data_IF_047136516728
#
_entry.id   IF_047136516728
#
_cell.length_a   1.000
_cell.length_b   1.000
_cell.length_c   1.000
_cell.angle_alpha   90.00
_cell.angle_beta   90.00
_cell.angle_gamma   90.00
#
_symmetry.space_group_name_H-M   'P 1'
#
loop_
_entity.id
_entity.type
_entity.pdbx_description
1 polymer ?
#
# COMPACT_ATOMS: atom_id res chain seq x y z
N UNK A 1 35.66 -22.98 -1.90
CA UNK A 1 33.86 -22.92 -1.59
C UNK A 1 33.46 -24.33 -2.35
N UNK A 2 33.61 -25.45 -1.65
CA UNK A 2 32.82 -26.74 -2.09
C UNK A 2 31.31 -26.99 -2.08
N UNK A 3 30.92 -27.17 -3.40
CA UNK A 3 29.68 -26.80 -3.40
C UNK A 3 28.50 -27.61 -3.00
N UNK A 4 27.91 -27.60 -2.17
CA UNK A 4 26.91 -28.60 -1.25
C UNK A 4 25.97 -29.24 -2.80
N UNK A 5 26.40 -30.70 -2.68
CA UNK A 5 25.74 -32.11 -3.48
C UNK A 5 24.75 -31.71 -3.42
N UNK A 6 24.35 -32.00 -5.28
CA UNK A 6 22.65 -31.75 -5.58
C UNK A 6 21.39 -32.38 -4.78
N UNK A 7 21.79 -33.66 -3.96
CA UNK A 7 20.63 -34.69 -3.45
C UNK A 7 20.47 -33.66 -1.70
N UNK A 8 21.81 -33.35 -1.66
CA UNK A 8 21.35 -32.33 0.06
C UNK A 8 20.93 -31.40 -0.67
N UNK A 9 21.61 -30.26 -1.56
CA UNK A 9 20.46 -28.87 -1.58
C UNK A 9 18.92 -29.69 -1.69
N UNK A 10 18.70 -30.30 -2.62
CA UNK A 10 17.25 -30.76 -2.68
C UNK A 10 16.66 -31.33 -1.58
N UNK A 11 17.43 -31.81 -0.56
CA UNK A 11 16.71 -32.20 0.99
C UNK A 11 16.37 -30.92 1.87
N UNK A 12 17.38 -30.59 1.38
CA UNK A 12 17.24 -28.85 2.46
C UNK A 12 16.33 -28.08 1.91
N UNK A 13 15.72 -28.49 0.54
CA UNK A 13 14.39 -27.60 -0.04
C UNK A 13 13.47 -28.13 0.33
N UNK A 14 13.27 -29.19 0.66
CA UNK A 14 12.04 -30.25 0.97
C UNK A 14 11.80 -30.06 2.58
N UNK A 15 12.97 -29.42 3.48
CA UNK A 15 12.66 -28.99 4.84
C UNK A 15 12.33 -27.57 4.98
N UNK A 16 12.39 -26.83 3.53
CA UNK A 16 12.23 -25.03 3.96
C UNK A 16 10.47 -25.12 3.61
N UNK A 17 10.05 -25.10 5.18
CA UNK A 17 9.18 -24.38 5.73
C UNK A 17 8.93 -22.84 5.22
N UNK A 18 7.52 -22.36 4.50
CA UNK A 18 7.31 -21.17 4.36
C UNK A 18 7.51 -20.20 5.35
N UNK A 19 7.26 -18.95 5.59
CA UNK A 19 7.08 -17.86 6.55
C UNK A 19 5.36 -18.41 7.19
N UNK A 20 5.13 -18.57 8.50
CA UNK A 20 3.71 -18.46 9.04
C UNK A 20 3.34 -17.10 9.94
N UNK A 21 3.10 -16.43 9.84
CA UNK A 21 3.08 -15.29 10.40
C UNK A 21 2.03 -15.82 11.58
N UNK A 22 2.63 -15.45 12.88
CA UNK A 22 1.91 -15.55 14.39
C UNK A 22 1.28 -17.08 14.41
N UNK A 23 2.12 -17.89 13.55
CA UNK A 23 2.47 -19.63 14.00
C UNK A 23 1.41 -19.87 15.43
N UNK A 24 2.49 -19.47 16.17
CA UNK A 24 1.53 -20.19 17.52
C UNK A 24 0.06 -19.56 18.43
N UNK A 25 0.16 -18.12 17.75
CA UNK A 25 -1.16 -17.54 18.17
C UNK A 25 -2.17 -17.96 17.19
N UNK A 26 -2.10 -18.34 15.96
CA UNK A 26 -3.30 -18.82 15.05
C UNK A 26 -3.68 -20.39 14.96
N UNK A 27 -2.47 -21.14 15.37
CA UNK A 27 -2.80 -22.57 15.75
C UNK A 27 -3.27 -22.46 17.11
N UNK A 28 -2.97 -22.02 18.27
CA UNK A 28 -3.79 -22.45 20.02
C UNK A 28 -5.11 -21.45 19.87
N UNK A 29 -5.14 -20.43 18.95
CA UNK A 29 -6.62 -19.96 19.18
C UNK A 29 -7.28 -20.99 18.13
N UNK A 30 -6.80 -21.29 17.22
CA UNK A 30 -7.50 -22.47 16.52
C UNK A 30 -8.03 -23.99 16.95
N UNK A 31 -6.69 -24.17 17.68
CA UNK A 31 -7.13 -25.48 18.19
C UNK A 31 -8.10 -25.37 19.40
N UNK A 32 -7.87 -24.17 20.23
CA UNK A 32 -8.78 -23.90 21.46
C UNK A 32 -10.43 -23.52 21.00
N UNK A 33 -10.56 -22.85 19.45
CA UNK A 33 -11.60 -23.00 19.30
C UNK A 33 -12.14 -24.14 18.06
N UNK A 34 -11.70 -25.10 17.94
CA UNK A 34 -11.95 -26.59 17.51
C UNK A 34 -12.42 -27.29 18.67
N UNK A 35 -11.71 -27.80 19.63
CA UNK A 35 -12.37 -28.53 21.10
C UNK A 35 -13.54 -27.86 21.64
N UNK A 36 -13.83 -26.88 20.98
CA UNK A 36 -14.84 -26.10 21.48
C UNK A 36 -16.35 -26.62 20.89
N UNK A 37 -15.72 -26.96 19.18
CA UNK A 37 -16.71 -26.99 18.39
C UNK A 37 -16.44 -28.42 17.40
N UNK A 38 -17.40 -29.46 17.53
CA UNK A 38 -17.46 -30.16 17.29
C UNK A 38 -17.45 -30.61 15.62
N UNK A 39 -17.94 -30.35 14.82
CA UNK A 39 -18.30 -29.94 13.72
C UNK A 39 -17.16 -29.29 12.70
N UNK A 40 -15.96 -28.90 13.64
CA UNK A 40 -14.49 -28.62 12.67
C UNK A 40 -13.90 -30.38 12.71
N UNK A 41 -14.80 -31.26 12.93
CA UNK A 41 -13.66 -32.54 12.94
C UNK A 41 -12.27 -32.69 12.54
N UNK A 42 -11.78 -33.16 11.49
CA UNK A 42 -10.30 -32.85 10.86
C UNK A 42 -10.05 -31.76 10.32
N UNK A 43 -10.75 -30.59 10.21
CA UNK A 43 -9.98 -29.61 9.08
C UNK A 43 -9.02 -29.11 9.81
N UNK A 44 -7.67 -28.42 9.30
CA UNK A 44 -7.07 -27.44 9.40
C UNK A 44 -6.64 -26.19 9.12
N UNK A 45 -6.09 -25.04 9.58
CA UNK A 45 -5.92 -24.17 8.93
C UNK A 45 -4.43 -24.35 8.60
N UNK A 46 -4.58 -23.39 6.87
CA UNK A 46 -3.13 -23.25 6.56
C UNK A 46 -2.35 -21.59 6.32
N UNK A 47 -2.23 -21.05 7.25
CA UNK A 47 -1.66 -19.57 7.19
C UNK A 47 -1.12 -19.40 6.25
N UNK A 48 -1.36 -18.24 5.74
CA UNK A 48 -0.55 -17.83 4.19
C UNK A 48 0.31 -16.16 4.63
N UNK A 49 1.48 -16.57 4.01
CA UNK A 49 2.26 -14.87 4.19
C UNK A 49 1.82 -13.56 3.49
N UNK A 50 1.48 -14.19 2.21
CA UNK A 50 1.51 -13.38 1.21
C UNK A 50 0.80 -11.98 1.26
N UNK A 51 -0.33 -11.93 1.36
CA UNK A 51 -0.84 -10.25 1.71
C UNK A 51 -0.27 -9.85 2.61
N UNK A 52 0.35 -10.36 3.96
CA UNK A 52 0.85 -9.56 4.84
C UNK A 52 2.62 -9.41 4.53
N UNK A 53 3.01 -9.84 3.68
CA UNK A 53 4.48 -9.85 2.99
C UNK A 53 4.01 -8.49 2.23
N UNK A 54 3.07 -8.65 1.11
CA UNK A 54 3.23 -7.49 0.10
C UNK A 54 2.42 -6.56 1.51
N UNK A 55 1.92 -5.88 2.32
CA UNK A 55 1.49 -5.20 2.75
C UNK A 55 2.74 -4.92 3.63
N UNK A 56 3.50 -5.85 4.56
CA UNK A 56 4.53 -4.76 5.39
C UNK A 56 5.89 -4.47 4.46
N UNK A 57 5.84 -4.45 3.50
CA UNK A 57 6.50 -4.30 2.09
C UNK A 57 6.61 -3.20 1.54
N UNK A 58 4.95 -2.76 1.48
CA UNK A 58 3.56 -2.14 0.74
C UNK A 58 4.48 -2.55 -1.39
N UNK A 59 4.18 -3.73 -1.30
CA UNK A 59 5.01 -4.28 -2.92
C UNK A 59 3.59 -3.91 -3.98
N UNK A 60 3.90 -3.87 -5.09
CA UNK A 60 2.71 -3.78 -6.01
C UNK A 60 2.48 -5.01 -6.26
N UNK A 61 1.01 -5.31 -6.59
CA UNK A 61 0.57 -6.41 -7.72
C UNK A 61 1.49 -7.26 -8.63
N UNK A 62 2.40 -6.23 -9.75
CA UNK A 62 2.95 -6.47 -10.40
C UNK A 62 4.18 -7.10 -10.20
N UNK A 63 5.09 -5.72 -9.45
CA UNK A 63 6.10 -6.13 -8.83
C UNK A 63 6.59 -7.42 -8.28
N UNK A 64 5.03 -8.10 -7.61
CA UNK A 64 5.54 -9.28 -6.64
C UNK A 64 5.29 -10.36 -7.22
N UNK A 65 4.43 -10.33 -8.78
CA UNK A 65 4.42 -10.72 -9.88
C UNK A 65 5.43 -11.29 -10.67
N UNK A 66 6.36 -10.28 -10.67
CA UNK A 66 7.48 -10.46 -11.16
C UNK A 66 8.94 -11.06 -10.65
N UNK A 67 8.52 -10.22 -9.33
CA UNK A 67 9.60 -10.76 -8.03
C UNK A 67 10.12 -12.47 -8.02
N UNK A 68 8.75 -12.92 -8.23
CA UNK A 68 8.20 -14.70 -7.34
C UNK A 68 7.93 -15.03 -8.93
N UNK A 69 8.23 -14.70 -9.81
CA UNK A 69 7.68 -15.28 -11.15
C UNK A 69 6.47 -16.14 -11.49
N UNK A 70 5.35 -15.58 -10.81
CA UNK A 70 4.08 -15.60 -10.58
C UNK A 70 2.88 -15.85 -12.02
N UNK A 71 3.66 -15.09 -13.28
CA UNK A 71 2.77 -14.84 -14.37
C UNK A 71 1.75 -15.94 -14.76
N UNK A 72 1.92 -17.25 -14.27
CA UNK A 72 1.10 -18.57 -15.09
C UNK A 72 -0.05 -18.48 -13.53
N UNK A 73 0.16 -17.69 -12.53
CA UNK A 73 -0.50 -18.04 -11.29
C UNK A 73 -0.90 -16.90 -10.87
N UNK A 74 -0.74 -15.80 -11.84
CA UNK A 74 -1.74 -14.16 -11.10
C UNK A 74 -3.03 -13.97 -10.91
N UNK A 75 -3.34 -14.86 -11.78
CA UNK A 75 -5.03 -14.74 -10.99
C UNK A 75 -5.77 -15.81 -10.14
N UNK A 76 -4.48 -16.74 -9.78
CA UNK A 76 -4.96 -16.85 -8.16
C UNK A 76 -4.28 -16.07 -6.80
N UNK A 77 -3.37 -15.13 -7.34
CA UNK A 77 -2.97 -14.62 -6.52
C UNK A 77 -4.10 -12.94 -6.71
N UNK A 78 -4.41 -12.53 -7.34
CA UNK A 78 -5.35 -11.73 -7.13
C UNK A 78 -6.65 -12.48 -6.65
N UNK A 79 -7.57 -13.25 -7.07
CA UNK A 79 -8.24 -13.84 -6.35
C UNK A 79 -8.17 -14.05 -4.54
N UNK A 80 -6.85 -14.75 -4.36
CA UNK A 80 -6.53 -14.57 -3.00
C UNK A 80 -6.63 -13.25 -1.96
N UNK A 81 -5.85 -12.35 -2.75
CA UNK A 81 -6.15 -10.92 -2.51
C UNK A 81 -7.34 -10.42 -1.95
N UNK A 82 -8.44 -10.45 -3.57
CA UNK A 82 -9.68 -9.94 -3.23
C UNK A 82 -10.81 -10.93 -2.11
N UNK A 83 -10.06 -12.36 -2.05
CA UNK A 83 -10.63 -13.06 -1.06
C UNK A 83 -10.51 -12.91 0.43
N UNK A 84 -9.10 -12.00 0.67
CA UNK A 84 -8.78 -11.47 1.85
C UNK A 84 -8.84 -10.15 2.42
N UNK A 85 -9.42 -9.57 1.40
CA UNK A 85 -9.90 -8.39 1.34
C UNK A 85 -11.24 -8.33 1.72
N UNK A 86 -11.94 -9.08 0.94
CA UNK A 86 -13.48 -9.53 1.32
C UNK A 86 -13.77 -10.12 2.65
N UNK A 87 -12.78 -10.94 3.07
CA UNK A 87 -13.06 -11.45 4.69
C UNK A 87 -12.47 -10.25 5.50
N UNK A 88 -11.81 -9.63 5.80
CA UNK A 88 -11.19 -8.52 6.62
C UNK A 88 -12.50 -7.57 6.23
N UNK A 89 -13.23 -7.29 5.30
CA UNK A 89 -14.21 -5.89 5.69
C UNK A 89 -15.52 -6.98 6.01
N UNK A 90 -15.55 -7.71 5.50
CA UNK A 90 -17.10 -8.56 6.20
C UNK A 90 -17.09 -9.01 7.49
N UNK A 91 -15.86 -9.63 8.29
CA UNK A 91 -16.25 -10.34 9.21
C UNK A 91 -15.57 -9.66 10.72
N UNK A 92 -14.95 -8.52 10.31
CA UNK A 92 -14.12 -8.00 11.11
C UNK A 92 -15.30 -6.74 11.60
N UNK A 93 -15.70 -6.29 12.22
CA UNK A 93 -16.74 -5.43 13.32
C UNK A 93 -15.96 -4.00 13.22
N UNK A 94 -16.41 -3.26 12.73
CA UNK A 94 -16.09 -1.71 12.42
C UNK A 94 -15.52 -1.37 13.60
N UNK A 95 -16.26 -1.55 14.52
CA UNK A 95 -15.75 -0.74 16.13
C UNK A 95 -14.69 -1.67 16.88
N UNK A 96 -14.28 -2.78 15.97
CA UNK A 96 -12.94 -4.00 16.18
C UNK A 96 -11.63 -3.43 15.53
N UNK A 97 -12.12 -2.58 14.11
CA UNK A 97 -11.01 -2.29 12.98
C UNK A 97 -9.90 -1.38 13.59
N UNK A 98 -8.75 -1.15 14.17
CA UNK A 98 -8.26 -0.21 14.39
C UNK A 98 -7.25 0.53 13.41
N UNK A 99 -6.43 1.54 13.44
CA UNK A 99 -5.79 2.52 12.33
C UNK A 99 -4.95 1.51 11.05
N UNK A 100 -4.51 0.45 11.81
CA UNK A 100 -3.60 -0.07 11.10
C UNK A 100 -4.34 -1.05 9.98
N UNK A 101 -5.73 -1.91 10.72
CA UNK A 101 -6.65 -2.81 9.61
C UNK A 101 -7.26 -2.05 9.35
N UNK A 102 -7.42 -0.84 9.19
CA UNK A 102 -8.23 0.42 7.95
C UNK A 102 -7.25 0.46 7.05
N UNK A 103 -6.20 0.82 7.25
CA UNK A 103 -5.02 1.20 6.56
C UNK A 103 -5.04 -0.01 5.37
N UNK A 104 -4.90 -1.46 5.95
CA UNK A 104 -4.46 -2.81 4.95
C UNK A 104 -6.17 -3.03 4.54
N UNK A 105 -6.74 -2.60 5.01
CA UNK A 105 -8.28 -3.05 4.50
C UNK A 105 -8.28 -1.89 3.11
N UNK A 106 -8.06 -0.79 3.00
CA UNK A 106 -7.98 0.06 1.97
C UNK A 106 -7.07 0.46 0.86
N UNK A 107 -5.42 -0.34 1.49
CA UNK A 107 -4.52 -0.52 0.77
C UNK A 107 -4.93 -1.82 -0.30
N UNK A 108 -5.14 -3.12 0.23
CA UNK A 108 -5.75 -4.09 -0.48
C UNK A 108 -6.83 -3.94 -1.24
N UNK A 109 -7.84 -2.91 -0.96
CA UNK A 109 -9.00 -2.38 -1.78
C UNK A 109 -8.22 -1.79 -3.27
N UNK A 110 -7.13 -0.80 -2.92
CA UNK A 110 -6.72 -0.17 -4.02
C UNK A 110 -5.70 -0.84 -4.38
N UNK A 111 -5.12 -2.51 -4.15
CA UNK A 111 -4.51 -3.37 -4.91
C UNK A 111 -5.38 -4.02 -5.95
N UNK A 112 -6.12 -4.66 -5.19
CA UNK A 112 -7.27 -5.44 -6.19
C UNK A 112 -8.14 -4.50 -7.27
N UNK A 113 -8.33 -3.43 -7.03
CA UNK A 113 -9.22 -2.77 -8.21
C UNK A 113 -8.35 -2.00 -9.49
N UNK A 114 -6.82 -1.78 -8.74
CA UNK A 114 -5.85 -1.42 -10.12
C UNK A 114 -5.32 -2.62 -10.83
N UNK A 115 -5.14 -3.48 -10.47
CA UNK A 115 -5.15 -4.93 -10.59
C UNK A 115 -6.47 -5.68 -11.72
N UNK A 116 -6.80 -5.38 -11.17
CA UNK A 116 -8.35 -5.55 -12.30
C UNK A 116 -8.61 -4.38 -13.60
N UNK A 117 -8.25 -3.62 -13.50
CA UNK A 117 -8.19 -2.46 -14.07
C UNK A 117 -6.80 -2.99 -15.27
N UNK A 118 -6.03 -2.92 -15.33
CA UNK A 118 -4.50 -3.13 -15.69
C UNK A 118 -5.05 -4.80 -15.79
N UNK A 119 -5.49 -5.78 -15.47
CA UNK A 119 -5.57 -6.69 -16.92
C UNK A 119 -6.39 -6.97 -17.66
N UNK A 120 -7.20 -6.30 -17.37
CA UNK A 120 -9.06 -5.84 -18.37
C UNK A 120 -8.17 -5.02 -19.44
N UNK A 121 -7.36 -3.98 -19.23
CA UNK A 121 -6.83 -3.03 -20.28
C UNK A 121 -5.65 -3.77 -21.37
N UNK A 122 -5.06 -5.21 -20.43
CA UNK A 122 -3.89 -6.06 -21.17
C UNK A 122 -4.75 -7.29 -22.20
N UNK A 123 -5.61 -7.52 -21.44
CA UNK A 123 -6.53 -8.62 -22.20
C UNK A 123 -7.06 -7.67 -23.35
N UNK A 124 -7.66 -6.34 -23.56
CA UNK A 124 -8.17 -5.57 -24.69
C UNK A 124 -6.92 -5.35 -25.54
N UNK A 125 -5.94 -4.83 -25.13
CA UNK A 125 -5.00 -4.85 -25.97
C UNK A 125 -4.55 -6.10 -26.76
N UNK A 126 -4.32 -6.84 -26.21
CA UNK A 126 -4.46 -8.27 -26.85
C UNK A 126 -5.42 -8.61 -28.23
N UNK A 127 -6.89 -8.76 -27.67
CA UNK A 127 -7.94 -8.51 -28.42
C UNK A 127 -7.24 -7.46 -29.64
N UNK A 128 -7.07 -6.38 -29.61
CA UNK A 128 -7.16 -5.51 -30.25
C UNK A 128 -5.71 -4.54 -30.39
N UNK A 129 -5.02 -4.89 -31.06
CA UNK A 129 -3.32 -3.97 -31.18
C UNK A 129 -3.38 -1.77 -31.13
N UNK A 130 -4.51 -1.79 -31.73
CA UNK A 130 -4.54 -1.04 -31.59
C UNK A 130 -5.48 0.00 -30.41
N UNK A 131 -6.01 -0.57 -29.68
CA UNK A 131 -6.82 -0.49 -28.47
C UNK A 131 -6.45 0.39 -27.75
N UNK A 132 -6.76 1.83 -28.04
CA UNK A 132 -6.81 2.97 -26.77
C UNK A 132 -7.90 2.92 -25.34
N UNK A 133 -7.28 2.92 -24.01
CA UNK A 133 -8.30 3.02 -23.36
C UNK A 133 -9.34 4.17 -23.60
N UNK A 134 -10.49 3.35 -23.67
CA UNK A 134 -12.15 4.71 -23.67
C UNK A 134 -11.76 5.21 -21.79
N UNK A 135 -12.02 5.94 -21.31
CA UNK A 135 -12.40 6.40 -20.69
C UNK A 135 -13.54 6.04 -20.05
N UNK A 136 -14.33 5.40 -20.53
CA UNK A 136 -15.94 5.26 -19.94
C UNK A 136 -16.62 3.99 -20.65
N UNK A 137 -16.63 2.84 -19.70
CA UNK A 137 -17.99 2.39 -19.15
C UNK A 137 -17.95 1.89 -18.20
N UNK A 138 -17.91 2.59 -16.68
CA UNK A 138 -18.10 1.58 -15.65
C UNK A 138 -20.00 1.40 -15.77
N UNK A 139 -20.14 0.31 -15.36
CA UNK A 139 -21.68 0.18 -15.29
C UNK A 139 -22.16 0.93 -13.99
N UNK A 140 -22.56 1.41 -13.85
CA UNK A 140 -22.70 2.63 -12.64
C UNK A 140 -23.58 1.77 -11.81
N UNK A 141 -22.71 1.29 -10.60
CA UNK A 141 -23.71 1.04 -9.13
C UNK A 141 -23.86 2.00 -8.60
N UNK A 142 -24.88 1.75 -7.20
CA UNK A 142 -25.07 3.17 -6.79
C UNK A 142 -24.22 3.95 -6.35
N UNK A 143 -24.17 5.17 -6.35
CA UNK A 143 -23.22 5.88 -6.02
C UNK A 143 -22.14 5.80 -5.05
N UNK A 144 -21.18 5.65 -5.24
CA UNK A 144 -19.94 5.22 -4.00
C UNK A 144 -20.87 6.10 -2.41
N UNK A 145 -20.16 5.28 -1.67
CA UNK A 145 -20.72 6.07 -0.61
C UNK A 145 -19.09 7.34 -0.04
N UNK A 146 -19.98 8.35 -0.12
CA UNK A 146 -18.90 9.74 0.34
C UNK A 146 -17.49 9.15 1.17
N UNK A 147 -16.39 8.85 0.73
CA UNK A 147 -15.24 8.46 0.93
C UNK A 147 -14.94 9.76 2.12
N UNK A 148 -15.16 10.95 1.66
CA UNK A 148 -14.89 11.94 3.17
C UNK A 148 -15.21 11.71 4.00
N UNK A 149 -16.70 11.01 4.35
CA UNK A 149 -17.21 11.29 5.46
C UNK A 149 -16.64 10.95 6.90
N UNK A 150 -16.22 9.32 6.69
CA UNK A 150 -15.60 8.84 7.92
C UNK A 150 -14.39 9.08 7.93
N UNK A 151 -14.18 10.22 8.75
CA UNK A 151 -12.56 10.91 9.02
C UNK A 151 -11.37 10.03 9.10
N UNK A 152 -11.74 8.25 9.52
CA UNK A 152 -10.67 7.82 9.88
C UNK A 152 -10.60 6.65 8.76
N UNK A 153 -11.23 6.57 7.78
CA UNK A 153 -11.23 5.68 6.29
C UNK A 153 -10.87 6.89 5.69
N UNK A 154 -11.40 7.83 5.78
CA UNK A 154 -10.55 8.62 4.91
C UNK A 154 -8.97 8.82 4.87
N UNK A 155 -8.52 8.70 6.12
CA UNK A 155 -7.56 9.25 6.85
C UNK A 155 -6.27 8.08 6.30
N UNK A 156 -7.07 7.05 6.63
CA UNK A 156 -6.71 5.76 5.96
C UNK A 156 -6.48 5.73 4.20
N UNK A 157 -7.12 6.17 3.27
CA UNK A 157 -6.90 6.14 1.88
C UNK A 157 -5.90 7.43 1.50
N UNK A 158 -5.99 8.29 2.75
CA UNK A 158 -4.45 9.49 2.41
C UNK A 158 -3.43 8.90 2.43
N UNK A 159 -2.99 8.09 3.89
CA UNK A 159 -1.95 7.37 4.28
C UNK A 159 -1.45 6.24 2.95
N UNK A 160 -2.46 5.68 2.64
CA UNK A 160 -2.04 4.25 1.07
C UNK A 160 -1.75 5.59 0.05
N UNK A 161 -1.96 6.36 -0.45
CA UNK A 161 -1.71 6.99 -1.26
C UNK A 161 0.18 8.16 -1.30
N UNK A 162 -0.31 8.32 0.73
CA UNK A 162 1.72 9.12 0.76
C UNK A 162 2.59 7.35 0.59
N UNK A 163 2.03 6.50 0.91
CA UNK A 163 3.16 5.41 1.08
C UNK A 163 3.08 5.12 -0.57
N UNK A 164 2.32 5.34 -1.70
CA UNK A 164 2.72 5.40 -2.81
C UNK A 164 3.55 5.84 -3.49
N UNK A 165 3.72 7.52 -3.29
CA UNK A 165 4.54 8.41 -3.20
C UNK A 165 5.73 7.85 -2.59
N UNK A 166 6.24 7.06 -1.19
CA UNK A 166 7.19 7.65 -0.12
C UNK A 166 7.58 6.18 -0.46
N UNK A 167 7.08 4.84 -0.69
CA UNK A 167 7.84 3.59 -1.89
C UNK A 167 9.26 3.60 -2.43
N UNK A 168 8.44 4.68 -4.42
CA UNK A 168 9.35 4.74 -5.13
C UNK A 168 10.64 5.95 -4.50
N UNK A 169 10.16 6.65 -3.86
CA UNK A 169 11.22 7.59 -3.47
C UNK A 169 12.06 6.85 -2.70
N UNK A 170 12.07 6.15 -1.67
CA UNK A 170 12.97 5.57 -0.93
C UNK A 170 13.39 4.53 -1.66
N UNK A 171 13.50 4.50 -2.86
CA UNK A 171 14.08 3.60 -3.77
C UNK A 171 14.57 4.67 -4.36
N UNK A 172 14.46 5.77 -4.74
CA UNK A 172 14.66 6.85 -5.39
C UNK A 172 14.55 7.15 -7.05
N UNK A 173 13.47 6.01 -7.30
CA UNK A 173 13.03 6.29 -8.42
C UNK A 173 11.93 7.02 -9.06
N UNK A 174 12.72 8.54 -8.85
CA UNK A 174 11.94 10.03 -8.72
C UNK A 174 10.72 10.08 -9.78
N UNK A 175 10.82 9.57 -10.66
CA UNK A 175 9.39 9.57 -12.10
C UNK A 175 8.55 8.67 -11.16
N UNK A 176 8.45 7.80 -10.76
CA UNK A 176 7.64 6.53 -10.08
C UNK A 176 6.94 7.67 -9.20
N UNK A 177 7.91 8.39 -8.33
CA UNK A 177 7.50 8.95 -7.11
C UNK A 177 6.30 10.38 -7.44
N UNK A 178 6.74 10.56 -8.66
CA UNK A 178 5.91 11.69 -8.83
C UNK A 178 4.75 11.61 -10.15
N UNK A 179 4.64 9.92 -10.63
CA UNK A 179 3.41 9.39 -10.63
C UNK A 179 2.12 9.45 -9.83
N UNK A 180 2.43 9.24 -8.36
CA UNK A 180 1.90 9.08 -7.47
C UNK A 180 1.48 10.52 -6.88
N UNK A 181 1.67 11.67 -7.36
CA UNK A 181 1.63 12.48 -6.84
C UNK A 181 0.32 13.45 -7.79
N UNK A 182 -0.20 14.56 -7.75
CA UNK A 182 -0.96 15.97 -8.40
C UNK A 182 0.20 16.26 -9.39
N UNK A 183 -0.50 16.69 -10.69
CA UNK A 183 0.16 17.59 -11.62
C UNK A 183 0.49 18.75 -11.00
N UNK A 184 -0.07 19.72 -10.23
CA UNK A 184 -0.28 20.29 -9.87
C UNK A 184 0.77 20.43 -8.52
N UNK A 185 1.31 19.68 -8.00
CA UNK A 185 2.52 19.59 -6.87
C UNK A 185 3.64 20.30 -7.71
N UNK A 186 4.24 21.49 -6.80
CA UNK A 186 5.58 22.21 -6.83
C UNK A 186 6.31 22.67 -5.71
N UNK A 187 7.68 22.60 -6.76
CA UNK A 187 9.10 22.57 -5.48
C UNK A 187 8.70 23.89 -4.76
N UNK A 188 9.81 24.68 -3.85
CA UNK A 188 9.34 25.42 -3.02
C UNK A 188 9.67 26.75 -3.66
N UNK A 189 9.99 26.73 -5.20
CA UNK A 189 10.47 28.11 -6.11
C UNK A 189 9.13 28.58 -6.69
N UNK A 190 8.22 27.47 -6.43
CA UNK A 190 6.79 27.27 -7.38
C UNK A 190 7.06 26.91 -8.57
N UNK A 191 8.05 26.36 -9.65
CA UNK A 191 7.94 25.50 -10.79
C UNK A 191 7.43 23.64 -10.14
N UNK A 192 7.05 23.61 -11.03
CA UNK A 192 6.45 22.28 -11.27
C UNK A 192 7.80 20.63 -10.49
N UNK A 193 7.49 19.84 -10.19
CA UNK A 193 8.72 19.19 -10.35
C UNK A 193 8.64 18.20 -10.93
N UNK A 194 9.75 17.94 -11.52
CA UNK A 194 10.69 17.06 -12.06
C UNK A 194 11.40 15.84 -11.36
N UNK A 195 11.51 14.84 -12.11
CA UNK A 195 12.33 14.01 -11.22
C UNK A 195 13.79 14.70 -10.33
N UNK A 196 14.35 15.37 -11.80
CA UNK A 196 15.83 16.22 -10.80
C UNK A 196 15.59 17.11 -10.04
N UNK A 197 14.53 17.96 -9.99
CA UNK A 197 14.09 19.03 -9.09
C UNK A 197 13.47 18.18 -7.53
N UNK A 198 13.12 17.00 -7.37
CA UNK A 198 12.72 16.07 -6.50
C UNK A 198 13.88 15.68 -5.81
N UNK A 199 14.86 14.87 -6.66
CA UNK A 199 15.88 14.55 -6.29
C UNK A 199 16.97 15.52 -5.57
N UNK A 200 17.03 16.72 -6.33
CA UNK A 200 17.47 17.83 -5.18
C UNK A 200 17.26 18.18 -4.32
N UNK A 201 15.44 18.30 -3.70
CA UNK A 201 15.02 18.58 -2.78
C UNK A 201 15.23 17.65 -1.84
N UNK A 202 15.29 16.51 -1.88
CA UNK A 202 15.37 15.17 -0.85
C UNK A 202 17.20 15.11 -0.66
N UNK A 203 18.27 15.33 -1.55
CA UNK A 203 19.13 14.79 -1.19
C UNK A 203 20.24 15.99 0.05
N UNK A 204 19.39 16.51 0.85
CA UNK A 204 20.08 17.09 1.76
C UNK A 204 19.58 15.87 2.90
N UNK A 205 18.59 15.52 2.56
CA UNK A 205 17.84 14.73 3.64
C UNK A 205 19.07 13.23 3.81
N UNK A 206 19.31 12.43 2.35
CA UNK A 206 19.62 11.25 1.98
C UNK A 206 21.26 11.54 2.37
N UNK A 207 22.05 12.92 2.28
CA UNK A 207 23.48 13.51 2.64
C UNK A 207 23.35 13.10 4.44
N UNK A 208 22.34 13.42 5.15
CA UNK A 208 22.67 13.53 6.22
C UNK A 208 21.83 12.64 7.13
N UNK A 209 21.21 11.63 6.56
CA UNK A 209 19.93 10.71 7.12
C UNK A 209 20.49 9.18 6.12
N UNK A 210 20.93 9.16 5.48
CA UNK A 210 21.22 8.29 5.07
C UNK A 210 20.33 7.60 3.90
N UNK A 211 19.49 7.38 4.11
CA UNK A 211 17.94 6.82 3.63
C UNK A 211 16.86 7.16 4.16
N UNK A 212 15.61 7.01 3.37
CA UNK A 212 14.47 6.64 4.01
C UNK A 212 13.88 5.03 4.45
N UNK A 213 13.23 4.98 5.94
CA UNK A 213 12.68 3.80 6.51
C UNK A 213 11.51 3.71 6.40
N UNK A 214 11.28 2.79 5.56
CA UNK A 214 9.68 2.38 5.16
C UNK A 214 9.51 1.02 5.64
N UNK A 215 9.68 0.30 6.80
CA UNK A 215 9.59 -0.90 7.67
C UNK A 215 7.85 -0.29 8.44
N UNK A 216 7.32 -1.23 8.85
CA UNK A 216 6.29 -1.39 9.75
C UNK A 216 6.18 0.20 10.92
N UNK A 217 7.14 0.32 11.29
CA UNK A 217 6.97 1.63 12.51
C UNK A 217 7.71 2.63 11.79
N UNK A 218 8.04 2.82 10.71
CA UNK A 218 8.17 4.20 9.88
C UNK A 218 6.68 4.35 9.08
N UNK A 219 5.94 3.37 9.36
CA UNK A 219 4.71 3.15 8.21
C UNK A 219 3.37 3.68 9.40
N UNK A 220 3.91 3.64 11.10
CA UNK A 220 3.18 4.01 11.96
C UNK A 220 2.09 4.96 11.54
N UNK A 221 0.85 5.31 11.72
CA UNK A 221 0.00 6.00 12.47
C UNK A 221 0.29 7.67 12.97
N UNK A 222 1.55 7.29 14.22
CA UNK A 222 1.84 8.22 14.66
C UNK A 222 2.56 9.39 14.09
N UNK A 223 3.09 8.79 12.98
CA UNK A 223 4.35 9.56 12.48
C UNK A 223 3.16 11.09 11.34
N UNK A 224 1.87 10.89 10.96
CA UNK A 224 0.76 11.31 10.19
C UNK A 224 0.27 12.70 10.88
N UNK A 225 0.16 13.59 10.51
CA UNK A 225 -0.56 14.40 11.05
C UNK A 225 -1.60 15.18 10.25
N UNK A 226 -2.88 15.36 10.25
CA UNK A 226 -4.25 15.43 9.70
C UNK A 226 -4.54 17.22 10.39
N UNK A 227 -4.03 18.51 9.66
CA UNK A 227 -4.81 19.59 9.68
C UNK A 227 -5.90 19.28 8.81
N UNK A 228 -7.19 19.77 9.53
CA UNK A 228 -8.22 20.28 8.44
C UNK A 228 -8.79 21.61 8.32
N UNK A 229 -8.92 22.35 6.96
CA UNK A 229 -9.52 23.51 7.02
C UNK A 229 -10.72 23.95 7.65
N UNK A 230 -10.59 25.00 8.38
CA UNK A 230 -12.07 25.60 8.55
C UNK A 230 -12.89 25.86 7.89
N UNK A 231 -13.24 25.81 6.66
CA UNK A 231 -14.25 25.70 5.58
C UNK A 231 -14.74 24.26 5.15
N UNK A 232 -13.73 23.43 5.93
CA UNK A 232 -14.37 21.79 5.64
C UNK A 232 -13.88 21.92 4.24
N UNK A 233 -13.34 21.77 2.96
CA UNK A 233 -13.27 21.84 1.97
C UNK A 233 -11.76 21.13 1.55
N UNK A 234 -10.61 21.12 2.59
CA UNK A 234 -9.25 20.54 2.55
C UNK A 234 -8.65 20.11 3.86
N UNK A 235 -8.07 19.14 3.58
CA UNK A 235 -7.46 18.94 4.53
C UNK A 235 -5.75 18.56 4.20
N UNK A 236 -4.38 19.08 4.84
CA UNK A 236 -3.38 19.43 5.11
C UNK A 236 -2.62 18.31 5.86
N UNK A 237 -2.34 17.89 5.50
CA UNK A 237 -1.40 16.34 5.74
C UNK A 237 0.08 16.53 5.83
N UNK A 238 0.50 16.31 6.80
CA UNK A 238 1.81 16.02 7.61
C UNK A 238 2.48 15.09 7.59
N UNK A 239 3.58 13.90 6.72
CA UNK A 239 4.32 12.97 7.08
C UNK A 239 5.42 13.53 7.17
N UNK A 240 5.75 12.72 8.63
CA UNK A 240 7.18 12.52 9.16
C UNK A 240 8.36 11.43 8.10
N UNK A 241 9.30 11.79 8.16
CA UNK A 241 9.98 10.96 7.47
C UNK A 241 11.28 10.13 8.45
N UNK A 242 10.77 9.48 8.17
CA UNK A 242 11.46 8.13 9.16
C UNK A 242 12.91 7.84 8.96
N UNK A 243 14.13 7.95 9.80
CA UNK A 243 15.65 7.76 9.08
C UNK A 243 15.96 6.62 10.41
N UNK A 244 17.02 5.87 9.66
CA UNK A 244 17.59 5.10 10.74
C UNK A 244 18.33 4.92 11.82
N UNK A 245 18.14 6.37 12.09
CA UNK A 245 18.78 7.29 13.12
C UNK A 245 17.59 7.85 14.28
N UNK A 246 16.36 7.16 13.86
CA UNK A 246 15.48 7.97 14.28
C UNK A 246 15.51 9.38 14.51
N UNK A 247 16.38 10.22 13.81
CA UNK A 247 16.17 11.67 14.08
C UNK A 247 14.35 12.17 14.13
N UNK A 248 14.26 11.57 12.92
CA UNK A 248 12.76 12.04 12.55
C UNK A 248 12.53 13.81 12.31
N UNK A 249 13.05 14.31 11.96
CA UNK A 249 13.31 15.80 11.76
C UNK A 249 13.40 16.27 10.53
N UNK A 250 12.96 15.55 9.82
CA UNK A 250 12.17 16.15 7.91
C UNK A 250 10.53 15.39 8.32
N UNK A 251 9.75 16.09 7.34
CA UNK A 251 8.71 15.79 6.72
C UNK A 251 8.09 16.10 5.33
N UNK A 252 7.29 15.38 4.60
CA UNK A 252 6.39 15.95 3.83
C UNK A 252 5.10 16.17 3.53
N UNK A 253 4.68 17.54 3.39
CA UNK A 253 3.60 18.22 3.80
C UNK A 253 2.88 18.24 2.03
N UNK A 254 1.42 17.50 2.80
CA UNK A 254 0.40 17.24 1.50
C UNK A 254 -0.82 18.10 1.51
N UNK A 255 -1.24 18.80 0.27
CA UNK A 255 -2.26 19.34 0.55
C UNK A 255 -3.58 17.57 -0.37
N UNK A 256 -4.73 17.98 0.42
CA UNK A 256 -5.99 17.00 -0.31
C UNK A 256 -7.23 17.70 -0.51
N UNK A 257 -7.94 18.09 -1.93
CA UNK A 257 -9.23 18.31 -1.81
C UNK A 257 -10.56 17.23 -1.81
N UNK A 258 -11.33 17.99 -0.96
CA UNK A 258 -12.58 16.74 -0.54
C UNK A 258 -13.70 16.79 -1.73
N UNK A 259 -13.49 17.97 -2.37
CA UNK A 259 -14.27 17.83 -3.06
C UNK A 259 -13.99 16.88 -4.15
N UNK A 260 -12.92 17.34 -4.70
CA UNK A 260 -12.05 16.15 -5.99
C UNK A 260 -12.33 14.84 -5.41
N UNK A 261 -11.89 14.37 -4.12
CA UNK A 261 -11.51 13.28 -3.84
C UNK A 261 -13.26 12.69 -3.66
N UNK A 262 -14.06 12.99 -3.91
CA UNK A 262 -15.75 13.15 -3.66
C UNK A 262 -15.97 12.34 -5.22
N UNK A 263 -15.35 13.18 -5.88
CA UNK A 263 -15.71 13.10 -7.55
C UNK A 263 -14.92 12.24 -8.15
N UNK A 264 -13.61 11.82 -7.79
CA UNK A 264 -12.71 10.52 -7.89
C UNK A 264 -12.97 9.15 -7.03
N UNK A 265 -13.58 9.24 -6.13
CA UNK A 265 -13.70 8.10 -5.27
C UNK A 265 -11.91 7.73 -4.52
N UNK A 266 -11.36 8.65 -4.54
CA UNK A 266 -10.20 8.51 -3.77
C UNK A 266 -9.16 9.87 -4.06
N UNK A 267 -8.54 9.96 -2.68
CA UNK A 267 -7.84 11.16 -2.35
C UNK A 267 -6.78 11.51 -3.55
N UNK A 268 -6.41 12.58 -3.95
CA UNK A 268 -5.31 12.77 -4.87
C UNK A 268 -4.29 13.80 -3.87
N UNK A 269 -3.48 13.42 -4.13
CA UNK A 269 -2.09 14.30 -3.36
C UNK A 269 -1.43 15.22 -3.95
N UNK A 270 -1.47 16.42 -3.41
CA UNK A 270 -0.36 17.28 -3.91
C UNK A 270 0.57 17.96 -2.81
N UNK A 271 1.84 17.74 -3.48
CA UNK A 271 2.85 18.25 -2.63
C UNK A 271 3.44 19.56 -2.61
N UNK A 272 3.14 19.86 -1.32
CA UNK A 272 3.59 21.44 -0.75
C UNK A 272 4.52 21.49 0.01
N UNK A 273 5.37 20.66 0.09
CA UNK A 273 6.47 20.91 0.39
C UNK A 273 7.31 19.27 1.33
N UNK A 274 8.74 19.45 0.75
CA UNK A 274 9.48 18.37 1.37
C UNK A 274 10.67 18.54 2.12
N UNK A 275 10.72 18.62 3.34
CA UNK A 275 12.32 19.44 4.17
C UNK A 275 11.90 19.50 5.56
N UNK A 276 13.30 19.75 6.40
CA UNK A 276 13.50 19.92 8.13
C UNK A 276 11.56 20.56 8.35
N UNK A 277 11.56 20.14 9.83
CA UNK A 277 10.41 20.60 10.32
C UNK A 277 10.74 21.82 10.94
N UNK A 278 9.99 22.50 10.85
CA UNK A 278 9.83 24.01 11.68
C UNK A 278 10.81 24.65 10.73
N UNK A 279 10.95 25.37 9.88
CA UNK A 279 11.96 26.00 8.75
C UNK A 279 10.80 27.27 7.96
#
# INVERSE_FOLDING_TARGET
AEGVPYEQRIARLEELEYPKPCREFVYSTFNEFAAAHPWVGQDNIRPKSVAREMYENFRSFADYVKDYDLHRVEGLLLRHLSSTHKVLAQTVPDAAKTEPVQEMEAWLAGVVRGTDSSLLDEWERLRDPNYRPSAEVEIRPAPPPDITRNVREFTALIRTEIFKFLQPLSAQTFGAALAALDTESTAADGSPYSPETLAATVAPFIAAHRRLRFDPDARNGRHTHVTRSDDGKSWRVSQILVDPDDHNDWHAEFFVDLERAREDGRPTLRLLGLGPIGH
#
